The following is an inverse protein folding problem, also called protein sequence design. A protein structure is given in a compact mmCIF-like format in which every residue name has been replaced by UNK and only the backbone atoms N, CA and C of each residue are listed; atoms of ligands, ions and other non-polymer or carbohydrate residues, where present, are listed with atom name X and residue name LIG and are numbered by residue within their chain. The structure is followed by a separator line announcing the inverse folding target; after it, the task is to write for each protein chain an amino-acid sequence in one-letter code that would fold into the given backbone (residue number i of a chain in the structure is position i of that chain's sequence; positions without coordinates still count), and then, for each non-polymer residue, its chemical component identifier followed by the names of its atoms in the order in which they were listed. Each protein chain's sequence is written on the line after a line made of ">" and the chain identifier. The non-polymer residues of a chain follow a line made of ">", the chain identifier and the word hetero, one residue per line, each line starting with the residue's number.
data_IF_914175688113
#
_entry.id   IF_914175688113
#
_cell.length_a   1.000
_cell.length_b   1.000
_cell.length_c   1.000
_cell.angle_alpha   90.00
_cell.angle_beta   90.00
_cell.angle_gamma   90.00
#
_symmetry.space_group_name_H-M   'P 1'
#
loop_
_entity.id
_entity.type
_entity.pdbx_description
1 polymer ?
#
# COMPACT_ATOMS: atom_id res chain seq x y z
N UNK A 1 22.48 1.76 -1.51
CA UNK A 1 22.66 0.19 -0.86
C UNK A 1 21.24 0.38 -0.52
N UNK A 2 20.17 -0.85 -0.66
CA UNK A 2 18.88 -0.97 -0.32
C UNK A 2 18.51 -1.53 1.18
N UNK A 3 18.10 -0.41 1.99
CA UNK A 3 17.24 -0.75 3.28
C UNK A 3 16.46 -1.80 3.55
N UNK A 4 16.85 -2.97 3.70
CA UNK A 4 15.94 -3.87 3.64
C UNK A 4 14.69 -3.59 5.07
N UNK A 5 15.41 -3.17 6.22
CA UNK A 5 15.26 -3.40 7.44
C UNK A 5 13.93 -2.22 7.32
N UNK A 6 14.25 -1.49 6.88
CA UNK A 6 13.57 -0.13 6.61
C UNK A 6 11.91 -0.38 5.57
N UNK A 7 12.32 -0.62 4.37
CA UNK A 7 11.47 -1.42 3.68
C UNK A 7 10.51 -2.68 4.44
N UNK A 8 10.87 -3.35 5.50
CA UNK A 8 10.18 -4.12 6.01
C UNK A 8 9.42 -3.34 7.10
N UNK A 9 10.05 -2.96 7.54
CA UNK A 9 9.04 -1.93 8.65
C UNK A 9 7.89 -1.14 8.27
N UNK A 10 8.20 -0.40 6.90
CA UNK A 10 7.37 0.57 6.22
C UNK A 10 5.89 -0.50 5.52
N UNK A 11 6.47 -1.70 5.07
CA UNK A 11 5.42 -2.26 5.28
C UNK A 11 4.29 -3.10 6.13
N UNK A 12 4.96 -3.02 7.28
CA UNK A 12 4.29 -3.81 8.66
C UNK A 12 3.35 -2.19 8.91
N UNK A 13 3.88 -1.09 8.86
CA UNK A 13 2.79 0.02 9.03
C UNK A 13 1.70 0.28 8.29
N UNK A 14 2.06 0.04 6.63
CA UNK A 14 1.03 -0.06 6.03
C UNK A 14 0.34 -0.76 5.72
N UNK A 15 0.28 -2.14 6.26
CA UNK A 15 -0.34 -3.40 6.88
C UNK A 15 -1.32 -3.06 7.89
N UNK A 16 -0.46 -2.53 8.81
CA UNK A 16 -1.29 -1.91 10.07
C UNK A 16 -2.75 -0.99 10.21
N UNK A 17 -2.05 0.25 9.26
CA UNK A 17 -3.03 1.57 8.61
C UNK A 17 -4.19 0.66 7.64
N UNK A 18 -3.95 -0.49 6.74
CA UNK A 18 -5.01 -0.82 5.94
C UNK A 18 -6.06 -2.48 6.69
N UNK A 19 -5.24 -2.67 8.10
CA UNK A 19 -6.12 -3.51 8.88
C UNK A 19 -7.32 -2.63 9.59
N UNK A 20 -6.27 -1.66 10.31
CA UNK A 20 -7.20 -0.75 10.94
C UNK A 20 -8.59 -0.05 10.36
N UNK A 21 -8.19 0.11 9.31
CA UNK A 21 -9.39 1.23 8.34
C UNK A 21 -10.72 -0.14 8.02
N UNK A 22 -9.66 -0.77 6.96
CA UNK A 22 -10.77 -1.46 6.36
C UNK A 22 -10.91 -3.30 6.47
N UNK A 23 -10.11 -3.42 7.67
CA UNK A 23 -9.66 -5.37 8.07
C UNK A 23 -8.92 -5.69 7.12
N UNK A 24 -9.34 -6.91 7.16
CA UNK A 24 -8.34 -7.81 6.22
C UNK A 24 -8.93 -8.10 5.01
N UNK A 25 -8.35 -7.28 4.18
CA UNK A 25 -8.44 -7.08 2.20
C UNK A 25 -7.15 -6.84 1.40
N UNK A 26 -6.25 -7.12 2.26
CA UNK A 26 -4.54 -6.77 1.55
C UNK A 26 -4.59 -7.98 0.44
N UNK A 27 -4.41 -8.29 -0.35
CA UNK A 27 -4.12 -9.25 -1.79
C UNK A 27 -2.98 -9.65 -1.40
N UNK A 28 -2.13 -8.09 -1.85
CA UNK A 28 -0.58 -8.58 -2.00
C UNK A 28 0.07 -7.08 -1.35
N UNK A 29 0.86 -7.36 -1.25
CA UNK A 29 2.17 -6.35 0.11
C UNK A 29 3.44 -6.53 -0.40
N UNK A 30 3.98 -6.34 -1.36
CA UNK A 30 5.31 -6.65 -1.62
C UNK A 30 6.24 -5.13 -2.11
N UNK A 31 7.64 -5.75 -1.59
CA UNK A 31 8.71 -4.29 -2.61
C UNK A 31 9.18 -4.80 -3.61
N UNK A 32 9.05 -4.36 -4.84
CA UNK A 32 9.29 -4.25 -6.12
C UNK A 32 10.78 -3.98 -6.13
N UNK A 33 12.19 -4.27 -6.48
CA UNK A 33 13.10 -3.72 -6.63
C UNK A 33 13.32 -3.30 -7.99
N UNK A 34 12.57 -3.41 -9.19
CA UNK A 34 12.87 -2.70 -10.17
C UNK A 34 12.55 -1.15 -10.30
N UNK A 35 11.14 -0.63 -9.65
CA UNK A 35 10.69 0.54 -9.23
C UNK A 35 11.01 1.15 -7.89
N UNK A 36 11.89 0.68 -6.92
CA UNK A 36 12.50 0.57 -5.77
C UNK A 36 10.77 0.97 -5.21
N UNK A 37 10.14 0.72 -5.14
CA UNK A 37 8.49 0.71 -4.53
C UNK A 37 8.29 -0.38 -3.67
N UNK A 38 7.00 0.40 -2.65
CA UNK A 38 6.65 -1.12 -2.43
C UNK A 38 4.63 -1.08 -3.41
N UNK A 39 4.19 -2.41 -2.94
CA UNK A 39 3.27 -2.11 -3.71
C UNK A 39 2.19 -2.63 -2.92
N UNK A 40 0.68 -2.25 -3.01
CA UNK A 40 -0.23 -2.98 -2.28
C UNK A 40 -1.05 -2.91 -3.14
N UNK A 41 -2.09 -3.82 -3.10
CA UNK A 41 -2.82 -4.75 -3.98
C UNK A 41 -3.89 -5.13 -2.75
N UNK A 42 -5.54 -3.88 -2.63
CA UNK A 42 -6.48 -4.83 -2.20
C UNK A 42 -7.36 -6.05 -3.00
N UNK A 43 -8.29 -6.54 -2.38
CA UNK A 43 -8.82 -7.23 -2.73
C UNK A 43 -10.52 -6.92 -3.06
N UNK A 44 -10.65 -5.42 -2.72
CA UNK A 44 -11.32 -4.58 -2.73
C UNK A 44 -11.37 -3.27 -3.81
N UNK A 45 -12.09 -2.67 -4.25
CA UNK A 45 -12.33 -1.42 -4.46
C UNK A 45 -12.85 -0.71 -3.63
N UNK A 46 -12.50 0.60 -3.51
CA UNK A 46 -12.60 1.71 -2.83
C UNK A 46 -12.79 2.56 -3.67
N UNK A 47 -13.99 3.38 -3.05
CA UNK A 47 -14.43 4.52 -3.65
C UNK A 47 -13.15 6.17 -3.45
N UNK A 48 -13.44 7.11 -4.25
CA UNK A 48 -12.23 8.17 -4.29
C UNK A 48 -12.45 8.77 -2.50
N UNK A 49 -13.85 8.93 -1.84
CA UNK A 49 -13.26 9.28 -0.42
C UNK A 49 -12.46 8.50 0.61
N UNK A 50 -12.78 6.93 0.30
CA UNK A 50 -11.82 5.95 0.99
C UNK A 50 -10.15 6.01 0.78
N UNK A 51 -10.32 6.34 -0.58
CA UNK A 51 -8.53 6.39 -1.52
C UNK A 51 -7.97 7.51 -0.43
N UNK A 52 -8.48 8.88 -0.37
CA UNK A 52 -7.89 10.16 0.48
C UNK A 52 -7.76 9.64 1.80
N UNK A 53 -8.92 8.91 2.64
CA UNK A 53 -9.06 9.28 3.82
C UNK A 53 -7.56 8.02 4.24
N UNK A 54 -7.53 6.98 3.38
CA UNK A 54 -6.22 5.91 3.38
C UNK A 54 -5.27 6.29 3.34
N UNK A 55 -5.11 7.43 2.24
CA UNK A 55 -3.84 7.98 1.66
C UNK A 55 -3.20 8.86 2.89
N UNK A 56 -4.56 9.49 3.43
CA UNK A 56 -3.42 10.01 4.59
C UNK A 56 -3.21 9.76 6.16
N UNK A 57 -3.39 8.82 5.65
CA UNK A 57 -2.93 7.52 7.27
C UNK A 57 -1.58 6.73 6.57
N UNK A 58 -1.42 6.76 5.57
CA UNK A 58 -0.01 6.04 5.07
C UNK A 58 1.05 6.33 5.90
N UNK A 59 2.46 5.98 6.36
CA UNK A 59 3.34 6.54 6.74
C UNK A 59 4.62 7.40 5.63
N UNK A 60 4.31 6.83 4.54
CA UNK A 60 4.59 7.42 3.30
C UNK A 60 3.72 8.10 2.12
N UNK A 61 4.23 8.94 1.61
CA UNK A 61 3.24 8.89 0.43
C UNK A 61 2.75 7.98 -0.59
N UNK A 62 1.58 7.64 -1.07
CA UNK A 62 1.37 6.44 -1.76
C UNK A 62 0.78 7.64 -2.73
N UNK A 63 0.98 6.63 -4.35
CA UNK A 63 0.46 6.47 -5.22
C UNK A 63 -0.62 5.73 -5.56
N UNK A 64 -1.73 6.45 -5.74
CA UNK A 64 -3.18 5.62 -6.40
C UNK A 64 -2.98 5.63 -7.38
N UNK A 65 -2.66 4.01 -8.20
CA UNK A 65 -2.59 3.35 -9.27
C UNK A 65 -3.74 2.91 -9.93
N UNK A 66 -4.84 3.40 -9.42
CA UNK A 66 -6.00 2.65 -9.48
C UNK A 66 -6.76 1.31 -9.44
N UNK A 67 -7.10 0.75 -10.54
CA UNK A 67 -7.95 -0.77 -9.94
C UNK A 67 -6.83 -1.78 -10.75
N UNK A 68 -5.93 -2.87 -9.54
CA UNK A 68 -5.12 -3.72 -9.87
C UNK A 68 -6.20 -5.00 -10.48
N UNK A 69 -5.21 -6.12 -10.53
CA UNK A 69 -6.01 -7.29 -10.76
C UNK A 69 -6.96 -7.86 -10.37
N UNK A 70 -7.08 -7.50 -8.45
CA UNK A 70 -8.13 -7.80 -7.85
C UNK A 70 -8.52 -6.42 -7.17
N UNK A 71 -8.84 -5.11 -7.30
CA UNK A 71 -8.97 -4.31 -6.61
C UNK A 71 -8.55 -3.33 -6.67
N UNK A 72 -7.95 -2.21 -5.62
CA UNK A 72 -7.43 -1.36 -5.57
C UNK A 72 -5.73 -1.19 -5.44
N UNK A 73 -5.07 -0.63 -6.38
CA UNK A 73 -3.90 -0.63 -6.09
C UNK A 73 -3.05 0.53 -5.54
N UNK A 74 -2.10 0.65 -4.89
CA UNK A 74 -1.38 1.75 -4.43
C UNK A 74 0.19 1.24 -4.34
N UNK A 75 0.66 2.63 -5.08
CA UNK A 75 2.31 2.40 -5.09
C UNK A 75 3.10 3.33 -3.86
N UNK A 76 3.91 3.06 -3.84
CA UNK A 76 5.11 3.62 -2.45
C UNK A 76 6.24 3.33 -2.97
N UNK A 77 6.55 4.63 -3.81
CA UNK A 77 8.17 4.64 -4.00
C UNK A 77 9.17 5.15 -2.83
N UNK A 78 9.99 4.59 -2.49
CA UNK A 78 11.01 4.54 -1.47
C UNK A 78 12.28 5.70 -1.92
#
# INVERSE_FOLDING_TARGET
>A
MTDYDSIWRTQDEIRTVVNAVLGECIWNLAYEERRNAIILELSVTLEEDAVSDLCCQFPIPADYDGVGSRGTKFVFYI
#
